data_IF_541746007593
#
_entry.id   IF_541746007593
#
_cell.length_a   1.000
_cell.length_b   1.000
_cell.length_c   1.000
_cell.angle_alpha   90.00
_cell.angle_beta   90.00
_cell.angle_gamma   90.00
#
_symmetry.space_group_name_H-M   'P 1'
#
loop_
_entity.id
_entity.type
_entity.pdbx_description
1 polymer ?
#
# COMPACT_ATOMS: atom_id res chain seq x y z
N UNK A 1 7.34 33.64 -25.98
CA UNK A 1 7.01 32.50 -26.62
C UNK A 1 7.01 31.61 -24.58
N UNK A 2 6.35 31.27 -24.14
CA UNK A 2 6.80 30.82 -23.04
C UNK A 2 6.51 29.17 -23.40
N UNK A 3 7.87 28.22 -22.94
CA UNK A 3 7.96 26.94 -23.68
C UNK A 3 7.16 26.17 -22.37
N UNK A 4 5.56 25.67 -23.09
CA UNK A 4 5.20 24.49 -22.41
C UNK A 4 5.69 23.39 -21.84
N UNK A 5 5.79 22.83 -21.30
CA UNK A 5 6.41 22.31 -20.37
C UNK A 5 5.57 20.70 -20.84
N UNK A 6 6.44 19.64 -21.25
CA UNK A 6 5.28 18.64 -21.51
C UNK A 6 4.67 17.75 -20.35
N UNK A 7 3.89 17.16 -20.40
CA UNK A 7 2.97 16.60 -19.60
C UNK A 7 3.82 15.09 -19.01
N UNK A 8 3.75 14.74 -17.83
CA UNK A 8 3.92 13.58 -17.38
C UNK A 8 3.83 12.30 -18.37
N UNK A 9 2.73 12.38 -18.49
CA UNK A 9 2.04 11.46 -19.99
C UNK A 9 2.53 11.61 -21.08
N UNK A 10 3.19 12.70 -21.75
CA UNK A 10 3.42 12.57 -23.22
C UNK A 10 4.93 12.28 -22.66
N UNK A 11 5.62 12.98 -21.85
CA UNK A 11 7.21 12.21 -21.81
C UNK A 11 7.09 10.99 -21.63
N UNK A 12 6.17 10.18 -20.81
CA UNK A 12 6.45 8.78 -20.53
C UNK A 12 6.40 8.22 -21.83
N UNK A 13 5.31 8.61 -22.68
CA UNK A 13 5.16 7.95 -24.28
C UNK A 13 6.36 7.83 -24.95
N UNK A 14 7.10 9.18 -24.76
CA UNK A 14 8.17 9.24 -25.82
C UNK A 14 9.48 8.76 -25.39
N UNK A 15 9.30 8.54 -24.05
CA UNK A 15 10.63 7.96 -23.14
C UNK A 15 10.85 6.01 -23.32
N UNK A 16 9.43 5.94 -23.29
CA UNK A 16 8.96 4.19 -22.83
C UNK A 16 8.03 3.80 -24.14
N UNK A 17 8.65 2.63 -23.86
CA UNK A 17 7.31 1.79 -24.89
C UNK A 17 6.57 1.47 -24.46
N UNK A 18 5.01 1.01 -25.04
CA UNK A 18 3.69 0.88 -24.74
C UNK A 18 4.03 -0.77 -23.54
N UNK A 19 4.66 -1.61 -23.34
CA UNK A 19 4.85 -3.01 -22.83
C UNK A 19 5.69 -2.45 -21.26
N UNK A 20 6.30 -1.55 -21.54
CA UNK A 20 7.21 -0.65 -19.90
C UNK A 20 5.96 -0.03 -19.46
N UNK A 21 5.07 1.09 -20.30
CA UNK A 21 3.92 1.94 -19.64
C UNK A 21 3.20 1.02 -18.50
N UNK A 22 2.43 -0.24 -19.60
CA UNK A 22 1.77 -1.01 -19.00
C UNK A 22 1.80 -2.28 -18.17
N UNK A 23 3.43 -2.45 -17.73
CA UNK A 23 4.35 -3.11 -16.72
C UNK A 23 4.03 -2.31 -15.75
N UNK A 24 4.64 -1.32 -15.76
CA UNK A 24 4.71 -0.15 -14.78
C UNK A 24 3.18 0.13 -14.08
N UNK A 25 1.86 0.37 -14.94
CA UNK A 25 1.07 0.46 -14.29
C UNK A 25 0.54 -0.96 -14.07
N UNK A 26 0.65 -1.97 -14.59
CA UNK A 26 -0.17 -3.50 -13.78
C UNK A 26 0.69 -3.81 -12.29
N UNK A 27 1.94 -3.06 -11.90
CA UNK A 27 2.47 -3.31 -10.96
C UNK A 27 2.21 -2.34 -10.10
N UNK A 28 1.60 -1.19 -10.44
CA UNK A 28 1.66 0.24 -9.33
C UNK A 28 -0.43 -0.64 -9.09
N UNK A 29 -1.12 -1.47 -9.67
CA UNK A 29 -2.53 -1.36 -9.89
C UNK A 29 -2.12 -2.78 -8.67
N UNK A 30 -1.20 -3.87 -8.89
CA UNK A 30 -1.37 -4.86 -7.72
C UNK A 30 -0.66 -4.14 -6.49
N UNK A 31 0.40 -3.53 -6.48
CA UNK A 31 0.64 -2.80 -5.19
C UNK A 31 -0.14 -1.87 -4.17
N UNK A 32 -1.61 -1.09 -5.15
CA UNK A 32 -2.18 -0.92 -4.40
C UNK A 32 -3.52 -1.68 -3.90
N UNK A 33 -3.75 -2.64 -4.61
CA UNK A 33 -4.62 -4.17 -3.95
C UNK A 33 -4.27 -4.26 -2.88
N UNK A 34 -2.90 -5.06 -3.07
CA UNK A 34 -1.93 -5.44 -1.90
C UNK A 34 -1.92 -4.73 -0.64
N UNK A 35 -1.88 -3.42 -0.80
CA UNK A 35 -2.42 -2.39 0.48
C UNK A 35 -3.47 -1.97 0.78
N UNK A 36 -4.39 -2.01 -0.10
CA UNK A 36 -5.73 -1.85 0.40
C UNK A 36 -6.63 -3.34 1.04
N UNK A 37 -5.93 -4.06 0.73
CA UNK A 37 -6.03 -5.42 1.58
C UNK A 37 -5.73 -5.87 3.03
N UNK A 38 -4.14 -5.21 3.25
CA UNK A 38 -3.72 -5.11 4.20
C UNK A 38 -4.78 -4.21 5.26
N UNK A 39 -4.66 -2.83 4.63
CA UNK A 39 -5.49 -1.74 5.45
C UNK A 39 -7.16 -2.17 5.93
N UNK A 40 -7.52 -2.71 5.07
CA UNK A 40 -8.79 -3.32 5.14
C UNK A 40 -8.70 -4.21 6.68
N UNK A 41 -7.89 -5.30 6.15
CA UNK A 41 -7.51 -6.29 7.23
C UNK A 41 -7.24 -5.69 9.03
N UNK A 42 -6.08 -4.24 8.73
CA UNK A 42 -5.57 -3.68 9.81
C UNK A 42 -6.77 -2.94 10.45
N UNK A 43 -7.54 -2.47 9.75
CA UNK A 43 -9.10 -1.55 10.34
C UNK A 43 -9.69 -2.85 10.86
N UNK A 44 -10.14 -4.18 10.34
CA UNK A 44 -10.75 -4.52 11.00
C UNK A 44 -10.97 -5.33 12.56
N UNK A 45 -9.33 -5.74 12.48
CA UNK A 45 -8.64 -5.82 13.70
C UNK A 45 -8.92 -4.99 14.88
N UNK A 46 -8.88 -3.73 14.38
CA UNK A 46 -8.86 -2.36 15.28
C UNK A 46 -10.24 -2.52 16.05
N UNK A 47 -10.95 -2.54 15.45
CA UNK A 47 -12.80 -2.89 15.32
C UNK A 47 -13.12 -4.03 16.11
N UNK A 48 -12.17 -5.58 16.20
CA UNK A 48 -12.57 -6.63 16.86
C UNK A 48 -11.85 -6.31 18.16
N UNK A 49 -10.28 -5.98 18.07
CA UNK A 49 -9.56 -5.79 19.44
C UNK A 49 -9.79 -4.67 20.07
N UNK A 50 -10.98 -3.74 20.16
CA UNK A 50 -10.74 -2.24 20.57
C UNK A 50 -9.73 -1.73 20.20
N UNK A 51 -8.78 -1.77 19.67
CA UNK A 51 -7.73 -0.70 19.64
C UNK A 51 -8.11 0.64 18.58
N UNK A 52 -8.00 2.10 19.46
CA UNK A 52 -7.74 3.04 18.96
C UNK A 52 -6.59 3.45 18.25
N UNK A 53 -6.84 4.40 17.20
CA UNK A 53 -6.18 5.01 16.48
C UNK A 53 -4.51 5.16 17.02
N UNK A 54 -4.45 6.04 18.29
CA UNK A 54 -3.50 6.42 19.12
C UNK A 54 -2.84 5.11 19.83
N UNK A 55 -3.68 3.60 19.97
CA UNK A 55 -2.80 2.73 20.47
C UNK A 55 -1.69 2.02 19.43
N UNK A 56 -2.92 2.00 18.11
CA UNK A 56 -1.80 1.41 17.08
C UNK A 56 -0.35 2.34 16.79
N UNK A 57 -0.89 3.78 16.85
CA UNK A 57 0.65 4.39 16.37
C UNK A 57 1.51 3.99 17.89
N UNK A 58 0.90 4.14 18.97
CA UNK A 58 2.46 3.12 20.04
C UNK A 58 2.44 1.65 19.46
N UNK A 59 1.81 0.81 19.41
CA UNK A 59 2.28 0.47 19.13
C UNK A 59 3.35 -0.26 17.91
N UNK A 60 2.87 0.20 16.83
CA UNK A 60 3.91 0.47 15.60
C UNK A 60 5.01 0.88 16.15
N UNK A 61 5.40 1.88 16.99
CA UNK A 61 6.52 2.95 16.97
C UNK A 61 6.77 3.80 15.67
N UNK A 62 5.41 4.21 15.25
CA UNK A 62 6.12 5.05 14.37
C UNK A 62 4.97 6.11 14.27
N UNK A 63 5.12 7.51 13.16
CA UNK A 63 4.13 8.59 13.47
C UNK A 63 2.89 8.14 12.93
N UNK A 64 1.90 9.15 14.19
CA UNK A 64 0.83 9.09 13.34
C UNK A 64 0.42 9.34 11.68
N UNK A 65 0.95 10.24 11.32
CA UNK A 65 0.98 10.41 9.69
C UNK A 65 1.17 8.84 8.83
N UNK A 66 2.57 7.99 9.64
CA UNK A 66 2.76 7.40 9.08
C UNK A 66 1.47 6.01 9.13
N UNK A 67 0.79 5.41 10.22
CA UNK A 67 -0.26 4.97 10.35
C UNK A 67 -1.52 5.75 9.35
N UNK A 68 -1.58 7.04 9.60
CA UNK A 68 -2.78 7.03 8.49
C UNK A 68 -2.46 6.60 7.33
N UNK A 69 -1.34 6.87 6.75
CA UNK A 69 -1.06 6.38 5.23
C UNK A 69 -1.38 4.74 4.81
N UNK A 70 -1.04 4.08 6.12
CA UNK A 70 -1.24 2.58 6.10
C UNK A 70 -2.25 2.40 6.06
N UNK A 71 -3.44 2.72 7.01
CA UNK A 71 -4.65 2.91 6.86
C UNK A 71 -5.39 3.44 5.64
N UNK A 72 -4.57 4.46 4.80
CA UNK A 72 -5.43 4.18 3.73
C UNK A 72 -4.93 3.68 2.31
N UNK A 73 -4.12 3.07 2.86
CA UNK A 73 -3.73 2.24 1.76
C UNK A 73 -2.64 2.80 0.79
N UNK A 74 -1.91 3.94 1.45
CA UNK A 74 -0.94 4.74 0.65
C UNK A 74 0.17 4.99 1.23
N UNK A 75 0.59 3.51 2.25
CA UNK A 75 2.36 3.48 3.00
C UNK A 75 2.72 2.47 2.37
N UNK A 76 4.08 2.46 2.00
CA UNK A 76 5.14 1.63 1.44
C UNK A 76 5.30 0.70 2.65
N UNK A 77 4.24 0.08 2.99
CA UNK A 77 4.57 -1.11 4.04
C UNK A 77 5.97 -1.96 3.62
N UNK A 78 6.19 -2.03 4.94
CA UNK A 78 8.18 -3.39 4.74
C UNK A 78 7.47 -4.22 5.34
N UNK A 79 8.05 -5.37 5.27
CA UNK A 79 7.17 -6.86 5.75
C UNK A 79 7.74 -6.55 7.50
N UNK A 80 8.90 -5.74 7.93
CA UNK A 80 8.42 -5.22 9.36
C UNK A 80 7.57 -5.11 10.07
N UNK A 81 7.14 -3.87 9.14
CA UNK A 81 5.70 -3.16 9.30
C UNK A 81 5.00 -4.15 9.55
N UNK A 82 4.60 -5.00 8.49
CA UNK A 82 3.71 -6.55 8.67
C UNK A 82 3.71 -7.09 9.69
N UNK A 83 5.21 -7.37 10.49
CA UNK A 83 5.22 -8.54 11.35
C UNK A 83 5.21 -7.53 12.55
N UNK A 84 5.31 -6.64 12.52
CA UNK A 84 4.78 -5.44 13.62
C UNK A 84 3.11 -5.66 14.00
N UNK A 85 2.68 -5.56 12.90
CA UNK A 85 0.97 -5.52 12.54
C UNK A 85 0.61 -6.94 13.30
N UNK A 86 1.18 -8.49 12.63
CA UNK A 86 0.94 -9.43 13.38
C UNK A 86 1.31 -9.65 14.67
N UNK A 87 1.92 -8.93 15.01
CA UNK A 87 2.02 -9.24 16.78
C UNK A 87 1.11 -8.15 17.32
N UNK A 88 0.67 -7.39 17.07
CA UNK A 88 0.10 -6.37 17.86
C UNK A 88 -1.33 -7.24 17.68
N UNK A 89 -2.05 -7.93 16.67
CA UNK A 89 -3.20 -8.41 16.62
C UNK A 89 -3.40 -10.02 16.27
N UNK A 90 -2.33 -10.59 17.25
CA UNK A 90 -1.74 -11.91 17.28
C UNK A 90 -2.04 -12.92 16.22
N UNK A 91 -1.83 -12.28 14.71
CA UNK A 91 -2.02 -12.84 13.08
C UNK A 91 -1.11 -13.37 13.04
N UNK A 92 -1.38 -14.71 12.56
CA UNK A 92 -0.43 -15.45 11.90
C UNK A 92 -0.65 -15.02 9.89
N UNK A 93 0.77 -14.78 9.23
CA UNK A 93 0.89 -14.34 7.90
C UNK A 93 0.42 -15.72 7.48
N UNK A 94 -0.30 -15.47 6.62
CA UNK A 94 -0.44 -16.60 5.00
C UNK A 94 -1.15 -16.13 3.90
N UNK A 95 0.11 -16.24 2.85
CA UNK A 95 0.31 -15.05 1.95
C UNK A 95 0.06 -16.97 0.43
N UNK A 96 -1.09 -16.53 -0.19
CA UNK A 96 -1.33 -17.28 -1.59
C UNK A 96 -1.47 -16.58 -3.07
N UNK A 97 -0.48 -16.94 -3.99
CA UNK A 97 -0.02 -16.63 -5.09
C UNK A 97 -1.17 -16.83 -5.76
N UNK A 98 -2.03 -16.40 -6.39
CA UNK A 98 -2.95 -16.69 -7.53
C UNK A 98 -2.93 -16.57 -8.90
N UNK A 99 -3.27 -16.49 -10.21
CA UNK A 99 -3.18 -16.75 -11.17
C UNK A 99 -4.36 -15.58 -11.18
N UNK A 100 -4.40 -14.43 -12.10
CA UNK A 100 -5.28 -13.57 -12.04
C UNK A 100 -6.81 -14.03 -12.76
N UNK A 101 -8.33 -14.42 -12.35
CA UNK A 101 -9.09 -14.80 -13.10
C UNK A 101 -9.43 -14.40 -14.06
N UNK A 102 -9.14 -15.05 -15.59
CA UNK A 102 -9.63 -14.74 -17.02
C UNK A 102 -10.88 -14.66 -17.04
#
# INVERSE_FOLDING_TARGET
MTKKTKSFEALAKELLTKEQIERANFNAQIRYQMMTEVANKIKKEMEENKIGFNDLVKYMGTSPTQVNKILNGNANITIESLAKICSVFDLEPHIIFRKPRQ
#
